data_IF_861401821914
#
_entry.id   IF_861401821914
#
_cell.length_a   1.000
_cell.length_b   1.000
_cell.length_c   1.000
_cell.angle_alpha   90.00
_cell.angle_beta   90.00
_cell.angle_gamma   90.00
#
_symmetry.space_group_name_H-M   'P 1'
#
loop_
_entity.id
_entity.type
_entity.pdbx_description
1 polymer ?
#
# COMPACT_ATOMS: atom_id res chain seq x y z
N UNK A 1 58.96 -11.61 72.43
CA UNK A 1 57.53 -11.10 72.33
C UNK A 1 57.45 -10.57 70.70
N UNK A 2 57.18 -11.63 69.85
CA UNK A 2 56.49 -11.11 68.73
C UNK A 2 55.70 -10.34 68.06
N UNK A 3 55.09 -9.04 67.72
CA UNK A 3 54.02 -8.76 67.30
C UNK A 3 54.03 -9.37 65.76
N UNK A 4 52.80 -9.99 65.64
CA UNK A 4 52.32 -10.12 64.22
C UNK A 4 51.63 -9.63 63.77
N UNK A 5 51.49 -8.34 62.47
CA UNK A 5 50.46 -7.83 62.28
C UNK A 5 49.83 -8.45 60.88
N UNK A 6 48.85 -8.04 60.71
CA UNK A 6 47.65 -8.80 59.83
C UNK A 6 47.20 -7.84 59.02
N UNK A 7 47.64 -7.75 57.64
CA UNK A 7 47.32 -6.55 56.19
C UNK A 7 45.93 -7.43 55.99
N UNK A 8 45.04 -6.44 56.16
CA UNK A 8 43.47 -6.87 55.80
C UNK A 8 43.85 -6.57 54.18
N UNK A 9 44.00 -7.69 53.19
CA UNK A 9 43.54 -6.85 51.73
C UNK A 9 41.78 -6.91 51.23
N UNK A 10 41.25 -5.76 51.22
CA UNK A 10 39.87 -5.67 50.40
C UNK A 10 40.56 -6.02 49.60
N UNK A 11 39.24 -6.90 48.88
CA UNK A 11 39.30 -7.16 47.45
C UNK A 11 38.00 -6.42 46.80
N UNK A 12 38.09 -5.23 46.04
CA UNK A 12 36.72 -4.43 45.51
C UNK A 12 36.29 -5.40 43.99
N UNK A 13 35.44 -5.72 44.74
CA UNK A 13 34.24 -6.75 43.75
C UNK A 13 33.47 -5.80 42.83
N UNK A 14 34.55 -5.53 41.58
CA UNK A 14 33.88 -4.44 40.19
C UNK A 14 33.00 -5.28 39.74
N UNK A 15 31.51 -5.46 40.03
CA UNK A 15 30.50 -5.66 39.22
C UNK A 15 30.49 -4.91 37.88
N UNK A 16 30.60 -6.06 37.01
CA UNK A 16 30.86 -5.62 35.46
C UNK A 16 29.22 -5.39 35.14
N UNK A 17 28.55 -3.82 35.38
CA UNK A 17 27.87 -3.37 34.85
C UNK A 17 27.74 -3.57 32.87
N UNK A 18 26.84 -5.17 32.31
CA UNK A 18 26.14 -5.66 31.24
C UNK A 18 25.66 -4.58 31.36
N UNK A 19 25.86 -3.66 30.13
CA UNK A 19 24.78 -2.89 29.22
C UNK A 19 23.79 -4.29 28.48
N UNK A 20 22.56 -4.51 28.41
CA UNK A 20 22.06 -5.15 28.12
C UNK A 20 21.70 -4.08 26.66
N UNK A 21 22.52 -4.75 25.45
CA UNK A 21 22.29 -4.45 24.29
C UNK A 21 20.37 -4.02 23.81
N UNK A 22 19.81 -3.49 24.08
CA UNK A 22 18.18 -3.60 23.55
C UNK A 22 18.19 -4.66 21.86
N UNK A 23 17.73 -5.05 22.02
CA UNK A 23 17.63 -5.89 20.89
C UNK A 23 16.88 -4.82 19.69
N UNK A 24 16.61 -5.22 18.63
CA UNK A 24 16.11 -4.66 17.44
C UNK A 24 14.92 -5.20 17.53
N UNK A 25 13.67 -4.64 16.92
CA UNK A 25 12.77 -5.46 16.41
C UNK A 25 12.27 -4.88 15.55
N UNK A 26 12.01 -6.21 14.96
CA UNK A 26 11.80 -6.32 13.42
C UNK A 26 10.09 -6.21 13.06
N UNK A 27 9.79 -5.08 11.81
CA UNK A 27 8.21 -5.71 11.32
C UNK A 27 8.69 -5.97 10.14
N UNK A 28 7.23 -5.54 9.48
CA UNK A 28 7.65 -6.03 7.69
C UNK A 28 6.39 -5.47 7.63
N UNK A 29 6.24 -4.74 6.26
CA UNK A 29 5.14 -3.73 5.69
C UNK A 29 4.51 -4.62 4.48
N UNK A 30 3.57 -5.62 4.31
CA UNK A 30 3.28 -6.22 3.40
C UNK A 30 2.82 -4.64 2.15
N UNK A 31 3.34 -5.25 0.65
CA UNK A 31 2.88 -4.65 -0.69
C UNK A 31 2.70 -4.88 -1.46
N UNK A 32 2.80 -5.07 -2.78
CA UNK A 32 2.43 -5.70 -4.16
C UNK A 32 3.64 -6.06 -4.65
N UNK A 33 3.53 -6.69 -6.35
CA UNK A 33 4.53 -6.50 -7.03
C UNK A 33 5.09 -5.10 -7.25
N UNK A 34 6.26 -5.59 -7.87
CA UNK A 34 7.85 -4.76 -7.67
C UNK A 34 7.38 -3.59 -8.61
N UNK A 35 6.50 -3.53 -9.44
CA UNK A 35 6.14 -2.37 -10.33
C UNK A 35 5.13 -1.66 -9.87
N UNK A 36 4.37 -2.14 -8.63
CA UNK A 36 3.09 -1.31 -8.13
C UNK A 36 3.67 -0.14 -7.41
N UNK A 37 2.79 0.53 -7.17
CA UNK A 37 3.50 1.77 -5.87
C UNK A 37 3.29 1.45 -4.38
N UNK A 38 2.73 0.58 -4.29
CA UNK A 38 2.55 0.03 -2.75
C UNK A 38 4.25 -0.59 -2.53
N UNK A 39 4.82 -1.25 -3.16
CA UNK A 39 6.28 -1.51 -2.95
C UNK A 39 7.00 0.07 -2.59
N UNK A 40 6.87 1.02 -3.59
CA UNK A 40 7.70 2.24 -3.37
C UNK A 40 7.04 2.76 -1.84
N UNK A 41 5.79 2.56 -1.39
CA UNK A 41 5.26 3.18 -0.28
C UNK A 41 6.06 2.50 1.21
N UNK A 42 5.67 0.75 0.77
CA UNK A 42 6.92 -0.16 1.57
C UNK A 42 8.38 0.54 1.84
N UNK A 43 8.72 0.56 0.75
CA UNK A 43 10.43 0.70 1.14
C UNK A 43 10.75 2.51 1.46
N UNK A 44 9.83 3.54 1.41
CA UNK A 44 9.83 4.35 1.55
C UNK A 44 9.83 4.66 2.88
N UNK A 45 8.84 3.98 3.22
CA UNK A 45 8.20 4.23 5.18
C UNK A 45 9.71 3.58 5.66
N UNK A 46 10.06 2.36 5.72
CA UNK A 46 11.75 1.85 5.75
C UNK A 46 12.60 2.58 6.15
N UNK A 47 12.74 3.60 4.69
CA UNK A 47 14.16 4.61 4.67
C UNK A 47 13.73 5.73 5.58
N UNK A 48 12.25 6.22 5.73
CA UNK A 48 11.79 6.86 6.74
C UNK A 48 12.30 6.73 8.25
N UNK A 49 11.92 5.40 8.73
CA UNK A 49 12.34 4.37 9.58
C UNK A 49 13.68 4.73 10.30
N UNK A 50 14.45 4.23 8.87
CA UNK A 50 16.06 4.30 9.13
C UNK A 50 16.58 5.43 9.34
N UNK A 51 16.58 6.51 9.06
CA UNK A 51 16.80 8.05 8.85
C UNK A 51 16.42 8.24 10.14
N UNK A 52 15.18 8.46 10.84
CA UNK A 52 15.18 9.07 12.11
C UNK A 52 16.19 8.26 13.03
N UNK A 53 16.36 6.58 13.05
CA UNK A 53 16.59 6.28 13.97
C UNK A 53 18.34 6.29 13.85
N UNK A 54 18.82 6.94 12.75
CA UNK A 54 20.47 7.06 12.42
C UNK A 54 20.71 8.49 13.09
N UNK A 55 19.31 9.32 12.88
CA UNK A 55 19.50 10.62 12.99
C UNK A 55 19.92 10.84 15.05
N UNK A 56 18.99 10.13 15.61
CA UNK A 56 18.76 9.48 17.32
C UNK A 56 19.63 8.87 17.99
N UNK A 57 20.22 8.25 17.04
CA UNK A 57 21.31 7.32 17.62
C UNK A 57 22.68 7.91 17.82
N UNK A 58 22.86 9.11 16.84
CA UNK A 58 23.69 10.41 16.96
C UNK A 58 23.62 10.96 18.35
N UNK A 59 22.49 11.34 18.80
CA UNK A 59 22.72 12.81 19.64
C UNK A 59 22.30 11.89 21.59
N UNK A 60 21.81 10.22 21.32
CA UNK A 60 21.51 9.27 22.94
C UNK A 60 21.89 8.39 22.75
N UNK A 61 23.11 7.95 22.82
CA UNK A 61 23.89 6.11 23.17
C UNK A 61 22.48 5.72 24.34
N UNK A 62 22.26 4.89 23.80
CA UNK A 62 21.17 3.50 24.71
C UNK A 62 20.32 3.64 25.23
N UNK A 63 18.91 4.54 24.79
CA UNK A 63 17.17 4.20 25.16
C UNK A 63 16.43 3.74 24.41
N UNK A 64 16.98 4.01 23.36
CA UNK A 64 15.68 3.87 22.67
C UNK A 64 15.72 2.68 21.39
N UNK A 65 14.33 2.10 21.40
CA UNK A 65 13.64 0.53 21.22
C UNK A 65 14.29 0.99 19.52
N UNK A 66 15.36 0.41 18.90
CA UNK A 66 15.85 -0.05 17.66
C UNK A 66 14.69 -0.65 16.66
N UNK A 67 14.54 -0.21 15.70
CA UNK A 67 13.34 -1.17 14.54
C UNK A 67 14.11 -1.59 13.55
N UNK A 68 13.75 -2.48 13.04
CA UNK A 68 14.23 -3.05 11.96
C UNK A 68 12.97 -3.15 11.07
N UNK A 69 12.90 -2.37 10.08
CA UNK A 69 11.58 -2.48 8.57
C UNK A 69 12.14 -3.33 7.15
N UNK A 70 11.15 -4.37 7.41
CA UNK A 70 11.25 -4.94 5.38
C UNK A 70 9.82 -4.85 4.91
N UNK A 71 9.91 -4.37 4.00
CA UNK A 71 8.50 -3.92 2.65
C UNK A 71 8.81 -5.24 1.95
N UNK A 72 8.07 -6.37 2.17
CA UNK A 72 8.29 -7.96 0.96
C UNK A 72 7.16 -7.07 0.24
N UNK A 73 7.42 -7.95 -1.30
CA UNK A 73 6.70 -7.82 -2.38
C UNK A 73 5.53 -9.29 -1.55
N UNK A 74 4.27 -9.02 -2.00
CA UNK A 74 3.09 -9.64 -1.81
C UNK A 74 2.53 -9.89 -2.39
N UNK A 75 0.44 -10.53 -2.41
CA UNK A 75 -0.01 -10.31 -3.57
C UNK A 75 -1.10 -9.34 -3.44
N UNK A 76 -0.76 -8.28 -2.52
CA UNK A 76 -1.51 -7.35 -2.75
C UNK A 76 -2.73 -6.90 -1.51
N UNK A 77 -3.45 -6.16 -1.59
CA UNK A 77 -4.45 -5.80 -0.58
C UNK A 77 -5.44 -6.68 0.33
N UNK A 78 -5.52 -7.83 -0.27
CA UNK A 78 -6.41 -8.51 0.21
C UNK A 78 -5.72 -10.04 0.96
N UNK A 79 -4.39 -10.07 0.02
CA UNK A 79 -3.60 -11.09 0.95
C UNK A 79 -2.74 -10.14 2.36
N UNK A 80 -2.60 -8.47 1.74
CA UNK A 80 -2.18 -8.15 2.92
C UNK A 80 -2.80 -7.67 4.29
N UNK A 81 -4.15 -7.75 3.72
CA UNK A 81 -5.12 -7.92 5.63
C UNK A 81 -5.04 -9.25 6.25
N UNK A 82 -5.20 -10.14 4.93
CA UNK A 82 -5.07 -11.19 5.56
C UNK A 82 -4.22 -11.90 6.68
N UNK A 83 -2.18 -11.30 6.02
CA UNK A 83 -1.69 -11.60 6.81
C UNK A 83 -1.57 -10.88 7.98
N UNK A 84 -1.84 -9.18 8.04
CA UNK A 84 -2.11 -8.69 9.16
C UNK A 84 -2.94 -9.27 10.02
N UNK A 85 -4.09 -10.00 9.97
CA UNK A 85 -4.80 -10.60 10.92
C UNK A 85 -4.12 -11.67 11.51
N UNK A 86 -3.69 -11.80 10.53
CA UNK A 86 -2.67 -13.70 10.91
C UNK A 86 -1.54 -13.45 12.31
N UNK A 87 -0.97 -11.99 12.10
CA UNK A 87 -0.21 -11.79 12.64
C UNK A 87 1.86 -11.60 12.12
N UNK A 88 1.56 -12.24 10.92
CA UNK A 88 2.65 -12.36 9.87
C UNK A 88 3.18 -11.15 9.55
N UNK A 89 2.13 -10.16 9.07
CA UNK A 89 2.81 -8.42 8.53
C UNK A 89 2.33 -8.15 9.90
N UNK A 90 2.89 -7.20 10.49
CA UNK A 90 2.48 -5.70 11.30
C UNK A 90 1.72 -5.01 10.48
N UNK A 91 2.00 -4.05 9.09
CA UNK A 91 1.55 -3.21 8.52
C UNK A 91 1.40 -4.21 7.20
N UNK A 92 0.24 -3.49 6.16
CA UNK A 92 0.41 -3.39 5.00
C UNK A 92 -0.38 -2.15 3.92
N UNK A 93 0.18 -2.35 2.78
CA UNK A 93 -0.42 -1.41 2.05
C UNK A 93 -2.08 -2.35 1.15
N UNK A 94 -3.04 -1.27 1.59
CA UNK A 94 -4.57 -1.62 0.88
C UNK A 94 -5.45 -0.66 0.36
N UNK A 95 -5.85 -0.97 -0.48
CA UNK A 95 -7.10 0.09 -0.83
C UNK A 95 -8.23 0.20 0.36
N UNK A 96 -8.94 1.11 0.30
CA UNK A 96 -9.60 2.06 0.69
C UNK A 96 -11.29 0.98 0.78
N UNK A 97 -11.74 0.38 -0.25
CA UNK A 97 -12.59 -0.53 -0.18
C UNK A 97 -12.40 -1.62 0.30
N UNK A 98 -10.79 -2.57 0.01
CA UNK A 98 -10.98 -3.89 0.58
C UNK A 98 -10.76 -3.52 2.57
N UNK A 99 -10.28 -2.14 2.88
CA UNK A 99 -10.18 -2.23 4.38
C UNK A 99 -11.62 -1.95 4.43
N UNK A 100 -12.56 -1.40 4.18
CA UNK A 100 -13.65 -1.18 4.68
C UNK A 100 -14.43 -2.36 4.42
N UNK A 101 -14.16 -3.61 3.58
CA UNK A 101 -15.16 -4.55 3.49
C UNK A 101 -14.04 -5.84 4.75
N UNK A 102 -13.72 -5.95 4.68
CA UNK A 102 -12.76 -6.32 5.71
C UNK A 102 -13.07 -6.08 7.54
N UNK A 103 -13.02 -4.60 7.25
CA UNK A 103 -13.29 -4.24 9.02
C UNK A 103 -14.71 -4.31 9.00
N UNK A 104 -15.96 -4.09 8.17
CA UNK A 104 -17.48 -4.46 7.92
C UNK A 104 -17.94 -5.40 7.88
N UNK A 105 -16.94 -6.37 7.18
CA UNK A 105 -17.29 -7.85 6.92
C UNK A 105 -18.66 -8.40 5.93
N UNK A 106 -18.01 -6.81 4.97
CA UNK A 106 -19.64 -6.79 4.11
C UNK A 106 -19.31 -7.38 2.74
N UNK A 107 -17.75 -8.08 2.06
CA UNK A 107 -17.72 -9.37 1.24
C UNK A 107 -16.92 -10.37 1.92
N UNK A 108 -17.17 -11.07 2.48
CA UNK A 108 -16.45 -12.54 3.14
C UNK A 108 -16.06 -13.29 2.16
N UNK A 109 -16.77 -13.76 1.01
CA UNK A 109 -16.02 -14.69 -0.11
C UNK A 109 -14.56 -13.68 -0.60
N UNK A 110 -14.47 -12.09 -0.89
CA UNK A 110 -13.86 -11.65 -1.13
C UNK A 110 -12.10 -11.39 -0.07
N UNK A 111 -12.40 -11.05 0.80
CA UNK A 111 -12.01 -10.74 2.15
C UNK A 111 -12.10 -10.91 3.30
N UNK A 112 -11.50 -11.84 4.40
CA UNK A 112 -11.80 -12.37 5.26
C UNK A 112 -12.56 -11.07 6.60
N UNK A 113 -13.52 -10.98 7.38
CA UNK A 113 -14.06 -9.83 8.18
C UNK A 113 -13.19 -10.32 8.95
N UNK A 114 -12.76 -8.55 9.46
CA UNK A 114 -11.05 -8.73 10.55
C UNK A 114 -11.91 -7.07 10.89
N UNK A 115 -12.21 -6.81 12.72
CA UNK A 115 -13.02 -6.21 12.94
C UNK A 115 -11.42 -5.66 14.09
N UNK A 116 -10.42 -5.84 13.90
CA UNK A 116 -9.06 -6.02 14.62
C UNK A 116 -8.25 -4.86 13.48
N UNK A 117 -8.76 -4.71 12.49
CA UNK A 117 -7.98 -3.78 11.20
C UNK A 117 -8.25 -2.26 11.72
N UNK A 118 -6.77 -1.87 11.78
CA UNK A 118 -6.47 -0.42 12.06
C UNK A 118 -6.06 0.52 10.53
N UNK A 119 -6.77 1.84 10.07
CA UNK A 119 -6.02 2.84 9.75
C UNK A 119 -4.80 3.31 9.77
N UNK A 120 -3.62 3.43 9.33
CA UNK A 120 -2.73 4.58 9.75
C UNK A 120 -2.55 5.86 9.11
N UNK A 121 -2.41 5.41 7.90
CA UNK A 121 -2.88 6.86 7.18
C UNK A 121 -2.73 6.43 5.30
N UNK A 122 -3.45 7.27 4.61
CA UNK A 122 -3.49 7.55 3.39
C UNK A 122 -2.11 7.89 2.68
N UNK A 123 -2.11 6.93 1.60
CA UNK A 123 -0.49 6.77 0.64
C UNK A 123 -0.68 7.65 -0.55
N UNK A 124 -1.57 7.43 -1.57
CA UNK A 124 -1.91 7.94 -2.42
C UNK A 124 -3.14 7.40 -3.10
N UNK A 125 -3.73 8.58 -4.22
CA UNK A 125 -4.65 8.07 -4.78
C UNK A 125 -4.33 6.95 -5.93
N UNK A 126 -5.31 5.95 -6.08
CA UNK A 126 -5.31 4.47 -6.97
C UNK A 126 -6.98 4.53 -8.12
N UNK A 127 -6.55 5.42 -9.02
CA UNK A 127 -7.56 5.03 -10.32
C UNK A 127 -7.33 3.72 -10.73
N UNK A 128 -8.66 3.25 -11.06
CA UNK A 128 -8.63 2.16 -11.50
C UNK A 128 -8.09 2.34 -13.06
N UNK A 129 -7.68 1.89 -13.77
CA UNK A 129 -7.03 1.59 -15.47
C UNK A 129 -7.31 0.58 -16.22
N UNK A 130 -8.26 0.78 -17.33
CA UNK A 130 -8.05 -0.60 -18.26
C UNK A 130 -7.23 0.08 -19.58
N UNK A 131 -6.11 -0.96 -19.37
CA UNK A 131 -5.25 -0.97 -20.11
C UNK A 131 -5.12 -2.13 -21.57
N UNK A 132 -5.75 -0.98 -22.76
CA UNK A 132 -5.96 -1.84 -24.18
C UNK A 132 -4.38 -1.82 -24.89
N UNK A 133 -4.30 -2.87 -25.53
CA UNK A 133 -2.86 -3.03 -26.34
C UNK A 133 -3.53 -2.61 -27.54
N UNK A 134 -2.73 -2.17 -28.16
CA UNK A 134 -2.44 -1.52 -29.74
C UNK A 134 -3.16 -2.28 -30.73
N UNK A 135 -4.37 -2.04 -31.34
CA UNK A 135 -4.68 -2.69 -32.62
C UNK A 135 -5.69 -3.70 -31.70
N UNK A 136 -6.11 -4.13 -30.71
CA UNK A 136 -7.47 -4.85 -29.95
C UNK A 136 -8.01 -4.18 -30.67
N UNK A 137 -8.81 -2.74 -30.96
CA UNK A 137 -10.12 -2.67 -30.93
C UNK A 137 -11.13 -2.22 -29.57
N UNK A 138 -10.23 -2.23 -28.38
CA UNK A 138 -10.56 -1.79 -27.63
C UNK A 138 -10.86 -0.47 -27.22
N UNK A 139 -12.38 0.10 -27.29
CA UNK A 139 -12.55 1.49 -26.78
C UNK A 139 -13.44 1.36 -25.80
N UNK A 140 -14.45 0.52 -25.16
CA UNK A 140 -15.14 1.31 -23.84
C UNK A 140 -14.83 -0.44 -23.60
N UNK A 141 -16.05 -0.23 -22.25
CA UNK A 141 -16.28 -1.12 -21.87
C UNK A 141 -16.87 -2.57 -22.66
N UNK A 142 -17.95 -2.14 -23.46
CA UNK A 142 -18.48 -2.86 -24.46
C UNK A 142 -18.08 -3.73 -25.07
N UNK A 143 -16.67 -3.21 -25.78
CA UNK A 143 -15.72 -3.99 -26.29
C UNK A 143 -14.63 -4.15 -26.00
N UNK A 144 -14.58 -4.88 -24.55
CA UNK A 144 -13.86 -5.56 -24.07
C UNK A 144 -14.56 -7.14 -24.29
N UNK A 145 -15.77 -7.30 -24.65
CA UNK A 145 -16.56 -8.60 -24.81
C UNK A 145 -15.75 -9.36 -25.63
N UNK A 146 -15.60 -10.72 -25.50
CA UNK A 146 -14.93 -11.68 -26.43
C UNK A 146 -13.12 -11.47 -26.91
N UNK A 147 -12.88 -10.35 -25.66
CA UNK A 147 -11.19 -10.43 -25.75
C UNK A 147 -10.13 -11.06 -24.27
N UNK A 148 -9.19 -10.98 -24.73
CA UNK A 148 -8.56 -11.51 -24.05
C UNK A 148 -7.99 -10.70 -22.61
N UNK A 149 -8.43 -11.21 -21.29
CA UNK A 149 -8.30 -9.91 -20.34
C UNK A 149 -7.56 -10.13 -18.95
N UNK A 150 -6.76 -9.56 -18.82
CA UNK A 150 -6.12 -10.18 -17.56
C UNK A 150 -6.83 -9.35 -16.27
N UNK A 151 -7.75 -9.97 -15.47
CA UNK A 151 -8.09 -9.35 -14.26
C UNK A 151 -7.84 -9.33 -13.05
N UNK A 152 -6.56 -9.77 -13.26
CA UNK A 152 -5.23 -9.49 -11.85
C UNK A 152 -5.35 -10.93 -10.99
N UNK A 153 -4.17 -11.24 -10.01
CA UNK A 153 -4.24 -12.15 -9.42
C UNK A 153 -5.02 -12.50 -8.28
N UNK A 154 -5.34 -13.73 -7.73
CA UNK A 154 -6.06 -14.07 -6.53
C UNK A 154 -4.99 -13.59 -5.11
N UNK A 155 -5.92 -12.44 -4.28
CA UNK A 155 -5.49 -12.03 -3.04
C UNK A 155 -5.06 -10.34 -3.70
N UNK A 156 -4.65 -10.11 -4.44
CA UNK A 156 -4.74 -8.66 -5.26
C UNK A 156 -6.14 -7.84 -5.47
N UNK A 157 -6.06 -6.04 -4.44
CA UNK A 157 -6.67 -5.73 -4.69
C UNK A 157 -7.62 -5.37 -5.68
N UNK A 158 -6.86 -4.78 -7.00
CA UNK A 158 -6.67 -5.34 -8.75
C UNK A 158 -8.14 -6.03 -9.10
N UNK A 159 -7.63 -7.77 -8.55
CA UNK A 159 -8.66 -8.77 -8.74
C UNK A 159 -9.85 -8.01 -8.44
N UNK A 160 -10.01 -7.66 -7.08
CA UNK A 160 -11.14 -7.78 -6.21
C UNK A 160 -12.14 -6.58 -6.94
N UNK A 161 -11.47 -5.10 -7.48
CA UNK A 161 -11.96 -4.20 -7.82
C UNK A 161 -12.49 -4.26 -9.46
N UNK A 162 -11.79 -5.39 -9.96
CA UNK A 162 -11.93 -5.59 -11.38
C UNK A 162 -13.66 -6.76 -11.31
N UNK A 163 -13.41 -7.38 -10.26
CA UNK A 163 -14.73 -8.17 -10.11
C UNK A 163 -16.11 -7.61 -9.47
N UNK A 164 -15.94 -6.47 -8.64
CA UNK A 164 -16.43 -5.35 -8.50
C UNK A 164 -17.22 -4.48 -9.81
N UNK A 165 -16.06 -4.18 -10.45
CA UNK A 165 -16.71 -3.50 -11.82
C UNK A 165 -16.93 -4.75 -13.09
N UNK A 166 -17.18 -5.79 -13.16
CA UNK A 166 -18.16 -7.23 -13.49
C UNK A 166 -19.66 -6.91 -12.84
N UNK A 167 -19.43 -7.16 -11.96
CA UNK A 167 -20.57 -7.15 -11.18
C UNK A 167 -21.63 -6.07 -11.41
N UNK A 168 -21.08 -4.59 -11.40
CA UNK A 168 -21.65 -3.28 -11.41
C UNK A 168 -22.51 -3.88 -12.71
N UNK A 169 -21.72 -4.23 -13.91
CA UNK A 169 -21.87 -3.91 -15.18
C UNK A 169 -23.21 -5.56 -15.84
N UNK A 170 -23.05 -6.45 -14.70
CA UNK A 170 -23.98 -7.62 -14.39
C UNK A 170 -23.25 -9.02 -15.27
N UNK A 171 -22.31 -8.72 -15.29
CA UNK A 171 -21.09 -10.03 -16.02
C UNK A 171 -20.52 -10.63 -15.32
N UNK A 172 -19.57 -11.40 -15.78
CA UNK A 172 -18.96 -12.63 -15.01
C UNK A 172 -18.05 -12.55 -15.98
N UNK A 173 -17.33 -13.75 -15.63
CA UNK A 173 -15.93 -13.90 -16.77
C UNK A 173 -15.90 -14.48 -18.01
N UNK A 174 -17.29 -14.78 -18.15
CA UNK A 174 -18.04 -15.40 -19.45
C UNK A 174 -18.25 -14.16 -20.25
N UNK A 175 -18.09 -12.87 -20.21
CA UNK A 175 -18.32 -11.94 -20.43
C UNK A 175 -17.25 -11.80 -21.95
N UNK A 176 -16.18 -12.27 -21.09
CA UNK A 176 -14.15 -12.08 -22.14
C UNK A 176 -14.63 -13.28 -23.06
N UNK A 177 -13.12 -13.51 -24.13
CA UNK A 177 -13.15 -14.57 -24.85
C UNK A 177 -12.19 -15.60 -24.08
N UNK A 178 -11.50 -14.54 -22.73
CA UNK A 178 -10.30 -15.82 -21.98
C UNK A 178 -10.78 -14.36 -20.71
N UNK A 179 -10.14 -15.14 -19.68
CA UNK A 179 -9.38 -14.27 -18.19
C UNK A 179 -7.85 -15.30 -18.19
N UNK A 180 -7.29 -14.28 -17.24
CA UNK A 180 -5.80 -14.60 -17.09
C UNK A 180 -6.08 -13.44 -15.59
N UNK A 181 -4.98 -14.16 -14.65
CA UNK A 181 -4.87 -13.71 -13.54
C UNK A 181 -3.21 -13.45 -12.65
N UNK A 182 -2.79 -12.49 -14.30
CA UNK A 182 -1.41 -12.30 -14.53
C UNK A 182 -1.15 -11.36 -12.95
N UNK A 183 0.04 -11.22 -12.11
CA UNK A 183 0.77 -10.42 -11.57
C UNK A 183 0.44 -9.15 -12.10
N UNK A 184 0.77 -7.91 -11.30
CA UNK A 184 1.15 -6.79 -11.77
C UNK A 184 2.35 -6.19 -12.42
N UNK A 185 3.42 -7.67 -12.30
CA UNK A 185 4.97 -7.41 -13.05
C UNK A 185 4.54 -8.06 -14.18
N UNK A 186 3.75 -8.80 -14.36
CA UNK A 186 3.62 -9.95 -15.62
C UNK A 186 2.71 -8.85 -16.98
N UNK A 187 1.67 -8.72 -16.11
CA UNK A 187 0.61 -8.30 -17.29
C UNK A 187 1.24 -7.18 -18.35
N UNK A 188 1.92 -6.27 -18.30
CA UNK A 188 2.93 -5.47 -19.23
C UNK A 188 3.39 -6.08 -20.32
N UNK A 189 3.98 -7.36 -19.75
CA UNK A 189 5.16 -8.20 -20.87
C UNK A 189 4.35 -8.82 -21.81
N UNK A 190 2.73 -9.69 -21.11
CA UNK A 190 1.58 -10.10 -21.32
C UNK A 190 1.29 -9.19 -22.49
N UNK A 191 0.78 -8.33 -22.53
CA UNK A 191 -0.08 -6.95 -23.35
C UNK A 191 1.00 -6.85 -24.63
N UNK A 192 2.11 -6.58 -23.88
CA UNK A 192 3.34 -6.41 -25.22
C UNK A 192 3.58 -7.48 -26.57
N UNK A 193 3.49 -8.49 -25.26
CA UNK A 193 3.71 -10.32 -26.35
C UNK A 193 1.92 -10.51 -26.99
N UNK A 194 0.99 -9.58 -26.48
CA UNK A 194 -0.32 -10.10 -27.88
C UNK A 194 -0.93 -11.38 -26.59
N UNK A 195 -0.15 -11.60 -26.00
CA UNK A 195 -0.93 -12.88 -25.32
C UNK A 195 -2.33 -12.59 -24.40
N UNK A 196 -2.25 -11.41 -24.12
CA UNK A 196 -3.28 -10.81 -23.66
C UNK A 196 -4.09 -9.04 -24.57
N UNK A 197 -5.45 -8.73 -24.73
CA UNK A 197 -5.86 -8.02 -25.01
C UNK A 197 -5.90 -6.95 -24.47
N UNK A 198 -6.15 -6.57 -23.12
CA UNK A 198 -6.36 -5.64 -22.36
C UNK A 198 -5.72 -6.32 -20.55
N UNK A 199 -6.00 -5.50 -19.70
CA UNK A 199 -5.72 -6.18 -17.96
C UNK A 199 -6.16 -4.35 -17.16
N UNK A 200 -7.13 -4.81 -16.68
CA UNK A 200 -7.29 -3.68 -15.61
C UNK A 200 -6.46 -3.75 -14.16
N UNK A 201 -6.27 -2.51 -13.77
CA UNK A 201 -5.28 -2.03 -13.07
C UNK A 201 -5.39 -0.85 -11.94
N UNK A 202 -5.81 -1.25 -10.65
CA UNK A 202 -6.54 0.03 -9.56
C UNK A 202 -4.58 0.34 -8.99
N UNK A 203 -4.11 1.62 -9.64
CA UNK A 203 -2.56 1.69 -8.98
C UNK A 203 -2.65 3.14 -9.22
N UNK A 204 -1.62 4.03 -8.50
CA UNK A 204 -1.23 5.08 -8.00
C UNK A 204 -0.53 5.59 -9.28
N UNK A 205 -0.68 6.98 -9.55
CA UNK A 205 -0.56 7.40 -11.30
C UNK A 205 0.69 8.32 -11.27
N UNK A 206 1.57 8.08 -11.89
CA UNK A 206 2.22 7.84 -13.04
C UNK A 206 2.90 6.33 -12.57
N UNK A 207 2.57 4.96 -13.28
CA UNK A 207 3.02 3.60 -12.66
C UNK A 207 4.02 2.81 -13.93
N UNK A 208 5.07 2.60 -13.02
CA UNK A 208 6.35 1.78 -14.33
C UNK A 208 5.85 1.10 -15.28
N UNK A 209 4.75 -0.36 -14.50
CA UNK A 209 4.13 -1.31 -15.79
C UNK A 209 3.15 -0.50 -16.31
N UNK A 210 2.38 0.58 -16.41
CA UNK A 210 1.15 1.06 -16.91
C UNK A 210 2.41 1.82 -18.31
N UNK A 211 3.36 2.40 -17.67
CA UNK A 211 4.12 3.18 -18.74
C UNK A 211 5.13 2.09 -19.90
N UNK A 212 5.31 1.11 -19.13
CA UNK A 212 6.13 0.24 -19.91
C UNK A 212 4.85 -0.64 -21.32
N UNK A 213 3.66 -0.86 -20.99
CA UNK A 213 2.79 -0.80 -21.72
C UNK A 213 2.76 0.34 -22.81
N UNK A 214 2.55 1.66 -22.49
CA UNK A 214 2.09 2.99 -23.06
C UNK A 214 3.13 3.22 -24.12
N UNK A 215 4.45 3.04 -23.86
CA UNK A 215 5.18 3.90 -24.17
C UNK A 215 6.57 2.77 -24.79
N UNK A 216 6.27 1.35 -24.28
CA UNK A 216 7.09 0.85 -24.68
C UNK A 216 6.28 -0.07 -25.96
N UNK A 217 4.63 -0.63 -25.73
CA UNK A 217 4.38 -1.27 -27.02
C UNK A 217 2.85 -0.52 -27.49
N UNK A 218 2.69 0.87 -26.82
CA UNK A 218 1.42 1.91 -27.43
C UNK A 218 0.44 1.32 -27.08
N UNK A 219 0.17 0.88 -26.13
CA UNK A 219 -0.73 0.42 -24.86
C UNK A 219 -1.67 1.97 -24.98
N UNK A 220 -2.83 1.80 -24.66
CA UNK A 220 -3.75 2.88 -24.44
C UNK A 220 -4.57 2.74 -22.81
N UNK A 221 -5.66 3.89 -22.55
CA UNK A 221 -6.01 3.43 -21.19
C UNK A 221 -7.44 3.77 -21.88
N UNK A 222 -8.54 3.17 -21.75
CA UNK A 222 -9.95 3.69 -22.04
C UNK A 222 -10.62 4.48 -21.12
N UNK A 223 -11.69 5.49 -21.18
CA UNK A 223 -12.37 5.69 -20.46
C UNK A 223 -13.39 5.13 -19.91
N UNK A 224 -14.01 5.10 -18.51
CA UNK A 224 -14.65 4.23 -17.77
C UNK A 224 -15.80 4.71 -16.91
N UNK A 225 -16.71 6.33 -17.86
CA UNK A 225 -17.38 6.73 -17.35
C UNK A 225 -18.96 6.39 -17.73
N UNK A 226 -19.24 5.06 -17.60
CA UNK A 226 -20.34 3.94 -18.07
C UNK A 226 -21.50 4.63 -16.37
N UNK A 227 -23.07 4.52 -16.93
CA UNK A 227 -23.71 4.43 -15.99
C UNK A 227 -23.79 3.68 -14.52
N UNK A 228 -23.32 2.32 -14.58
CA UNK A 228 -23.24 1.37 -13.92
C UNK A 228 -21.77 1.64 -12.93
N UNK A 229 -20.74 2.38 -13.35
CA UNK A 229 -19.70 3.41 -12.77
C UNK A 229 -19.88 4.50 -12.14
N UNK A 230 -20.98 5.12 -12.70
CA UNK A 230 -21.45 6.29 -11.75
C UNK A 230 -22.20 5.67 -10.80
N UNK A 231 -23.15 5.09 -10.84
CA UNK A 231 -23.83 3.86 -9.55
C UNK A 231 -22.81 3.68 -8.66
N UNK A 232 -21.99 2.73 -9.11
CA UNK A 232 -20.97 2.19 -8.24
C UNK A 232 -20.38 3.32 -7.20
N UNK A 233 -20.29 4.39 -8.02
CA UNK A 233 -19.46 5.60 -7.27
C UNK A 233 -20.40 6.39 -6.30
N UNK A 234 -21.28 6.56 -6.82
CA UNK A 234 -22.44 7.48 -5.86
C UNK A 234 -22.75 6.40 -4.49
N UNK A 235 -23.00 4.93 -4.70
CA UNK A 235 -23.56 3.83 -3.57
C UNK A 235 -22.44 4.01 -2.64
N UNK A 236 -20.81 4.15 -3.08
CA UNK A 236 -20.36 3.40 -1.87
C UNK A 236 -19.16 4.79 -1.89
N UNK A 237 -19.23 5.06 -0.31
CA UNK A 237 -18.08 6.32 -0.04
C UNK A 237 -16.52 6.14 -0.11
N UNK A 238 -15.94 5.05 -0.28
CA UNK A 238 -14.44 4.59 -1.07
C UNK A 238 -14.35 4.60 -2.38
N UNK A 239 -15.39 4.73 -3.27
CA UNK A 239 -15.01 5.52 -4.51
C UNK A 239 -14.93 6.77 -4.62
N UNK A 240 -14.50 7.38 -5.89
CA UNK A 240 -14.43 8.29 -6.04
C UNK A 240 -14.24 8.55 -7.87
N UNK A 241 -14.40 9.52 -7.91
CA UNK A 241 -14.14 10.02 -10.06
C UNK A 241 -12.73 10.61 -9.84
N UNK A 242 -11.93 9.98 -10.79
CA UNK A 242 -10.08 10.19 -10.71
C UNK A 242 -10.05 10.34 -12.40
N UNK A 243 -9.33 11.54 -12.84
CA UNK A 243 -8.97 11.57 -13.69
C UNK A 243 -6.94 11.50 -13.88
N UNK A 244 -6.87 10.75 -14.79
CA UNK A 244 -5.82 10.54 -14.97
C UNK A 244 -5.28 11.76 -16.57
N UNK A 245 -4.93 12.29 -16.13
CA UNK A 245 -4.24 13.62 -16.73
C UNK A 245 -3.62 13.07 -18.47
N UNK A 246 -3.98 13.42 -19.27
CA UNK A 246 -3.13 13.80 -20.71
C UNK A 246 -1.55 14.02 -20.52
N UNK A 247 -0.57 13.64 -21.19
CA UNK A 247 0.45 13.76 -21.60
C UNK A 247 1.03 12.74 -19.91
N UNK A 248 0.04 12.37 -19.25
CA UNK A 248 0.97 11.53 -18.29
C UNK A 248 2.28 10.12 -18.90
N UNK A 249 1.06 9.32 -19.67
CA UNK A 249 2.12 8.51 -20.77
C UNK A 249 1.66 8.88 -21.91
N UNK A 250 3.17 8.59 -22.80
CA UNK A 250 3.16 8.70 -24.26
C UNK A 250 2.09 8.67 -25.25
N UNK A 251 0.83 7.74 -24.63
CA UNK A 251 -0.26 7.51 -25.60
C UNK A 251 -1.36 8.08 -25.04
N UNK A 252 -1.11 9.01 -23.63
CA UNK A 252 -2.58 9.53 -22.88
C UNK A 252 -2.76 10.87 -23.88
N UNK A 253 -3.19 11.49 -25.03
CA UNK A 253 -3.56 12.34 -25.77
C UNK A 253 -4.92 13.18 -25.26
N UNK A 254 -5.33 13.07 -24.62
CA UNK A 254 -6.56 13.49 -23.79
C UNK A 254 -6.79 12.87 -22.01
N UNK A 255 -6.90 13.71 -21.27
CA UNK A 255 -7.83 13.20 -19.80
C UNK A 255 -8.52 12.00 -20.41
N UNK A 256 -8.43 11.33 -19.38
CA UNK A 256 -9.04 9.48 -19.11
C UNK A 256 -9.80 10.11 -17.53
N UNK A 257 -10.92 9.91 -17.62
CA UNK A 257 -11.80 9.61 -16.40
C UNK A 257 -11.91 8.11 -16.12
N UNK A 258 -12.00 7.66 -15.08
CA UNK A 258 -12.14 6.81 -14.29
C UNK A 258 -12.69 7.29 -12.88
N UNK A 259 -12.57 5.93 -12.09
CA UNK A 259 -13.26 6.29 -11.04
C UNK A 259 -12.07 4.94 -10.10
N UNK A 260 -12.09 5.19 -8.96
CA UNK A 260 -10.77 4.91 -7.94
C UNK A 260 -10.87 5.02 -6.67
N UNK A 261 -9.44 4.72 -5.67
CA UNK A 261 -10.07 4.45 -4.31
C UNK A 261 -8.61 4.88 -3.75
N UNK A 262 -8.56 4.83 -2.52
CA UNK A 262 -6.82 5.47 -1.99
C UNK A 262 -6.40 4.39 -1.67
N UNK A 263 -4.68 4.27 -2.01
CA UNK A 263 -4.37 3.53 -1.05
C UNK A 263 -3.73 4.10 0.53
N UNK A 264 -3.99 3.17 1.39
CA UNK A 264 -3.90 2.97 2.67
C UNK A 264 -2.61 2.45 3.32
N UNK A 265 -1.96 2.74 4.35
CA UNK A 265 -1.14 1.80 5.54
C UNK A 265 -1.99 1.43 6.16
N UNK A 266 -2.48 0.64 6.53
CA UNK A 266 -2.89 -0.60 7.43
C UNK A 266 -2.33 -1.42 8.65
N UNK A 267 -3.01 -1.36 9.41
CA UNK A 267 -2.49 -2.44 10.84
C UNK A 267 -3.44 -3.24 11.35
N UNK A 268 -2.91 -3.75 12.45
CA UNK A 268 -3.84 -4.78 13.39
C UNK A 268 -3.74 -3.98 15.03
N UNK A 269 -5.03 -3.58 15.26
CA UNK A 269 -5.19 -3.02 16.79
C UNK A 269 -3.98 -4.37 18.06
N UNK A 270 -3.97 -5.20 17.39
CA UNK A 270 -2.50 -5.79 18.44
C UNK A 270 -1.28 -5.33 18.04
N UNK A 271 -1.04 -4.48 16.93
CA UNK A 271 0.38 -3.93 17.11
C UNK A 271 0.50 -2.91 18.08
N UNK A 272 1.65 -2.80 18.82
CA UNK A 272 1.91 -1.45 19.64
C UNK A 272 1.81 -0.40 19.42
N UNK A 273 1.07 0.59 20.43
CA UNK A 273 1.08 2.29 20.25
C UNK A 273 2.58 2.38 20.13
N UNK A 274 3.49 2.38 20.95
CA UNK A 274 4.80 2.67 20.45
C UNK A 274 5.24 2.61 18.88
N UNK A 275 5.32 1.35 17.99
CA UNK A 275 5.67 1.06 16.96
C UNK A 275 4.65 1.75 15.82
N UNK A 276 3.16 1.70 15.92
CA UNK A 276 2.47 2.41 15.00
C UNK A 276 3.18 3.93 15.01
N UNK A 277 3.35 4.89 16.35
CA UNK A 277 3.80 6.08 16.43
C UNK A 277 5.47 6.18 15.83
N UNK A 278 6.06 5.56 16.19
CA UNK A 278 7.52 5.72 15.44
C UNK A 278 7.00 5.65 14.05
N UNK A 279 6.64 4.64 13.41
CA UNK A 279 6.26 4.57 11.79
C UNK A 279 5.40 5.81 11.40
N UNK A 280 4.74 6.19 12.49
CA UNK A 280 3.98 7.53 11.65
C UNK A 280 4.76 8.72 12.13
N UNK A 281 5.55 8.59 12.59
CA UNK A 281 6.74 9.89 13.16
C UNK A 281 7.55 10.17 12.19
N UNK A 282 8.15 8.54 11.85
CA UNK A 282 9.12 8.46 10.90
C UNK A 282 8.67 9.12 9.30
N UNK A 283 7.60 8.79 8.51
CA UNK A 283 6.97 9.32 7.59
C UNK A 283 6.65 11.10 7.99
N UNK A 284 6.11 11.27 8.61
CA UNK A 284 5.39 12.60 8.81
C UNK A 284 6.78 13.57 8.77
N UNK A 285 7.54 13.79 9.91
CA UNK A 285 8.61 14.46 9.99
C UNK A 285 9.86 14.18 9.00
N UNK A 286 9.47 13.09 8.22
CA UNK A 286 10.27 13.33 6.74
C UNK A 286 9.37 13.78 5.52
N UNK A 287 7.96 13.86 5.72
CA UNK A 287 7.24 14.35 4.27
C UNK A 287 7.45 14.71 2.85
N UNK A 288 8.47 15.57 3.06
CA UNK A 288 8.91 15.95 1.92
C UNK A 288 10.13 15.30 1.12
N UNK A 289 10.85 14.33 1.66
CA UNK A 289 12.05 12.92 1.85
C UNK A 289 10.77 12.19 1.06
N UNK A 290 9.20 11.81 1.56
CA UNK A 290 8.98 10.90 1.27
C UNK A 290 7.86 10.93 0.50
N UNK A 291 8.14 12.06 -0.15
CA UNK A 291 7.59 13.14 -1.68
C UNK A 291 7.95 12.39 -2.11
N UNK A 292 9.31 12.51 -2.25
CA UNK A 292 10.60 12.43 -3.38
C UNK A 292 10.70 10.95 -4.00
N UNK A 293 9.90 10.06 -3.07
CA UNK A 293 10.40 8.46 -3.57
C UNK A 293 9.74 8.53 -4.96
N UNK A 294 8.43 8.55 -5.38
CA UNK A 294 8.01 8.55 -5.78
C UNK A 294 6.91 9.39 -6.49
N UNK A 295 6.50 10.00 -7.64
CA UNK A 295 6.28 10.69 -8.33
C UNK A 295 4.31 10.65 -7.80
N UNK A 296 3.73 9.64 -7.48
CA UNK A 296 2.59 9.55 -6.99
C UNK A 296 2.21 9.95 -5.74
N UNK A 297 3.45 10.35 -4.42
CA UNK A 297 3.39 10.92 -3.20
C UNK A 297 3.48 12.44 -3.87
N UNK A 298 4.00 13.25 -4.95
CA UNK A 298 4.09 14.52 -4.86
C UNK A 298 2.87 15.42 -4.00
N UNK A 299 1.95 15.00 -4.26
CA UNK A 299 0.43 15.87 -3.90
C UNK A 299 0.71 15.41 -2.78
N UNK A 300 1.22 14.63 -1.64
CA UNK A 300 0.23 14.12 -0.04
C UNK A 300 0.32 15.53 0.36
N UNK A 301 -0.58 15.79 1.75
CA UNK A 301 -1.36 16.76 2.09
C UNK A 301 -1.58 15.86 3.50
N UNK A 302 -0.59 16.41 4.73
CA UNK A 302 -0.73 15.80 6.34
C UNK A 302 -2.39 15.46 6.60
N UNK A 303 -3.15 16.71 6.64
CA UNK A 303 -4.45 16.92 6.96
C UNK A 303 -5.08 16.09 6.33
N UNK A 304 -4.81 15.91 4.55
CA UNK A 304 -5.92 14.86 3.73
C UNK A 304 -5.28 13.39 3.91
N UNK A 305 -3.84 12.82 4.19
CA UNK A 305 -3.52 11.41 4.82
C UNK A 305 -3.50 10.96 6.38
N UNK A 306 -4.63 11.71 6.89
CA UNK A 306 -5.24 11.61 7.90
C UNK A 306 -6.91 11.30 8.07
N UNK A 307 -7.39 11.37 6.68
CA UNK A 307 -8.56 11.46 6.43
C UNK A 307 -9.09 10.75 5.06
N UNK A 308 -8.73 10.93 4.32
CA UNK A 308 -9.20 10.53 2.92
C UNK A 308 -8.75 8.91 2.99
N UNK A 309 -9.80 8.26 2.34
CA UNK A 309 -9.49 6.81 1.52
C UNK A 309 -9.68 5.67 2.90
N UNK A 310 -9.09 6.61 4.44
CA UNK A 310 -9.32 5.56 5.73
C UNK A 310 -10.94 5.19 6.15
N UNK A 311 -10.87 3.75 6.01
CA UNK A 311 -12.04 2.85 5.71
C UNK A 311 -12.24 2.38 7.44
N UNK A 312 -11.18 2.23 7.65
CA UNK A 312 -11.43 1.70 9.35
C UNK A 312 -11.04 2.50 10.57
N UNK A 313 -11.19 2.02 11.40
CA UNK A 313 -10.71 3.18 12.78
C UNK A 313 -8.82 3.52 12.90
N UNK A 314 -8.80 4.40 12.87
CA UNK A 314 -7.33 4.82 13.28
C UNK A 314 -6.92 4.12 14.52
N UNK A 315 -5.34 3.46 14.06
CA UNK A 315 -4.27 2.86 15.27
C UNK A 315 -4.58 4.01 16.37
N UNK A 316 -4.56 3.88 17.80
CA UNK A 316 -4.23 4.48 18.85
C UNK A 316 -2.94 5.34 18.23
N UNK A 317 -2.01 4.70 18.55
CA UNK A 317 -0.34 5.20 18.03
C UNK A 317 -0.27 6.34 17.24
N UNK A 318 -1.37 5.73 15.80
CA UNK A 318 -1.12 6.83 14.96
C UNK A 318 -1.91 8.57 15.70
N UNK A 319 -3.26 7.83 16.06
CA UNK A 319 -3.84 8.92 17.22
C UNK A 319 -2.89 9.94 17.93
N UNK A 320 -2.23 9.23 18.43
CA UNK A 320 -1.34 9.87 19.30
C UNK A 320 -0.64 11.11 18.74
N UNK A 321 0.36 10.69 17.58
CA UNK A 321 1.06 11.69 16.99
C UNK A 321 0.20 12.47 16.22
N UNK A 322 -0.79 12.55 15.85
CA UNK A 322 -1.69 13.07 15.01
C UNK A 322 -2.18 14.88 15.82
N UNK A 323 -2.49 14.14 17.39
CA UNK A 323 -2.76 14.86 18.37
C UNK A 323 -1.86 16.22 18.78
N UNK A 324 -0.64 15.21 19.18
CA UNK A 324 0.71 15.90 19.38
C UNK A 324 1.23 17.30 18.43
N UNK A 325 0.87 16.85 17.00
CA UNK A 325 1.21 17.93 15.92
C UNK A 325 0.25 18.68 15.52
N UNK A 326 -1.27 18.46 16.47
CA UNK A 326 -2.19 19.38 15.73
C UNK A 326 -2.65 18.86 14.68
N UNK A 327 -3.17 18.26 14.02
CA UNK A 327 -3.44 17.66 12.84
C UNK A 327 -4.70 16.95 13.08
N UNK A 328 -5.22 16.72 14.50
CA UNK A 328 -6.47 16.21 15.12
C UNK A 328 -6.88 16.69 15.96
#
# INVERSE_FOLDING_TARGET
>A
MSTVSAALIMFAVSSPFTSIAKSAEFFSIGTGGPTGVYFQVGNAICKMVSKIQSAEHGRKKGTDKAYRCSAPSTGGSTYNIGQIMQGELQFGVAQSDWQYHAYNGTKPDKVKPFDGLRAVFSAHPEPFQIIARKGSRIKDWNSLKGKKVNIGNPGSGQRGTFEVLMESHGVDTGYFGSTSELTSSEQSGALCDKKIDAFGYTVGVPNAGVAQSTDGCGAYIIDLQTDPVKKLVSDNPFYAFATIPKGTYKTSKKDVTTFGVMASVVTSAAVSDELVYSVVKAVFENLDDFKKQHPAFANLDPKKMIKDGLSAPLHPGAVKYYKEKGLM
#
